data_IF_178869040379
#
_entry.id   IF_178869040379
#
_cell.length_a   1.000
_cell.length_b   1.000
_cell.length_c   1.000
_cell.angle_alpha   90.00
_cell.angle_beta   90.00
_cell.angle_gamma   90.00
#
_symmetry.space_group_name_H-M   'P 1'
#
loop_
_entity.id
_entity.type
_entity.pdbx_description
1 polymer ?
#
# COMPACT_ATOMS: atom_id res chain seq x y z
N UNK A 1 34.38 2.44 9.49
CA UNK A 1 33.02 2.16 8.88
C UNK A 1 32.19 3.13 8.11
N UNK A 2 32.37 2.71 6.85
CA UNK A 2 31.73 3.98 6.03
C UNK A 2 30.27 3.89 5.88
N UNK A 3 29.69 5.39 6.33
CA UNK A 3 28.20 5.47 6.61
C UNK A 3 27.85 5.07 5.04
N UNK A 4 26.57 3.83 5.02
CA UNK A 4 26.30 4.02 3.43
C UNK A 4 24.84 4.98 3.68
N UNK A 5 25.37 6.28 3.01
CA UNK A 5 24.23 6.93 2.90
C UNK A 5 22.65 6.40 1.38
N UNK A 6 21.79 6.57 1.99
CA UNK A 6 21.14 6.09 1.17
C UNK A 6 19.85 6.96 0.43
N UNK A 7 20.13 7.45 -1.21
CA UNK A 7 19.48 8.74 -1.40
C UNK A 7 17.95 8.58 -1.72
N UNK A 8 17.39 9.79 -1.83
CA UNK A 8 15.85 9.68 -1.88
C UNK A 8 15.33 8.99 -3.24
N UNK A 9 16.16 9.06 -4.25
CA UNK A 9 16.10 8.38 -5.64
C UNK A 9 16.03 7.13 -5.28
N UNK A 10 17.23 6.55 -4.29
CA UNK A 10 17.27 5.19 -3.98
C UNK A 10 16.17 4.82 -3.59
N UNK A 11 15.61 5.10 -2.89
CA UNK A 11 14.06 4.56 -1.91
C UNK A 11 12.64 4.44 -3.38
N UNK A 12 12.64 5.21 -4.43
CA UNK A 12 12.18 5.10 -5.20
C UNK A 12 11.12 6.50 -4.98
N UNK A 13 12.08 7.43 -4.93
CA UNK A 13 11.04 8.89 -4.94
C UNK A 13 11.77 9.23 -6.22
N UNK A 14 10.79 10.19 -6.76
CA UNK A 14 10.80 11.07 -8.31
C UNK A 14 10.92 12.66 -7.73
N UNK A 15 11.41 13.77 -8.02
CA UNK A 15 10.64 15.36 -8.25
C UNK A 15 10.49 15.39 -9.11
N UNK A 16 9.92 14.92 -10.22
CA UNK A 16 9.61 15.09 -11.73
C UNK A 16 8.54 14.63 -11.40
N UNK A 17 7.65 15.42 -12.19
CA UNK A 17 6.01 15.00 -12.44
C UNK A 17 5.12 14.69 -11.04
N UNK A 18 5.42 15.28 -9.57
CA UNK A 18 4.79 15.34 -8.62
C UNK A 18 3.15 14.98 -8.89
N UNK A 19 2.81 15.91 -9.28
CA UNK A 19 1.11 15.91 -9.99
C UNK A 19 0.65 14.71 -10.43
N UNK A 20 1.49 14.09 -11.29
CA UNK A 20 1.47 13.07 -11.86
C UNK A 20 1.29 11.34 -10.93
N UNK A 21 2.31 11.60 -10.12
CA UNK A 21 2.62 10.64 -8.99
C UNK A 21 1.85 10.48 -7.99
N UNK A 22 1.14 11.55 -7.63
CA UNK A 22 -0.54 12.08 -6.47
C UNK A 22 -1.85 10.85 -7.34
N UNK A 23 -1.83 11.94 -8.59
CA UNK A 23 -2.87 11.36 -9.87
C UNK A 23 -3.35 9.93 -9.57
N UNK A 24 -1.70 9.07 -10.21
CA UNK A 24 -1.28 7.97 -11.04
C UNK A 24 -2.09 7.11 -9.23
N UNK A 25 -1.39 7.29 -8.14
CA UNK A 25 -2.06 6.75 -7.13
C UNK A 25 -2.72 6.92 -6.10
N UNK A 26 -4.02 8.15 -6.62
CA UNK A 26 -5.57 8.20 -6.42
C UNK A 26 -6.09 7.34 -7.35
N UNK A 27 -5.58 7.18 -8.45
CA UNK A 27 -6.29 6.47 -9.61
C UNK A 27 -6.40 4.98 -9.20
N UNK A 28 -5.38 4.67 -8.91
CA UNK A 28 -5.23 3.06 -8.49
C UNK A 28 -5.32 2.60 -7.14
N UNK A 29 -5.62 3.66 -5.93
CA UNK A 29 -6.23 3.22 -4.78
C UNK A 29 -8.13 3.88 -4.37
N UNK A 30 -8.32 3.99 -5.80
CA UNK A 30 -9.63 3.85 -5.53
C UNK A 30 -10.26 2.96 -6.82
N UNK A 31 -9.10 2.27 -7.84
CA UNK A 31 -9.50 1.27 -8.85
C UNK A 31 -9.22 -0.10 -7.92
N UNK A 32 -8.01 -0.33 -7.26
CA UNK A 32 -8.09 -0.72 -5.85
C UNK A 32 -9.28 -1.49 -5.65
N UNK A 33 -10.27 -0.13 -4.26
CA UNK A 33 -11.47 -0.11 -3.50
C UNK A 33 -12.61 -0.91 -4.60
N UNK A 34 -12.66 -0.46 -5.57
CA UNK A 34 -13.74 -0.60 -6.58
C UNK A 34 -13.73 -2.21 -6.00
N UNK A 35 -12.49 -2.89 -6.65
CA UNK A 35 -12.29 -4.23 -7.03
C UNK A 35 -12.25 -5.30 -5.49
N UNK A 36 -11.40 -4.69 -4.45
CA UNK A 36 -11.08 -5.41 -3.27
C UNK A 36 -12.11 -5.01 -2.26
N UNK A 37 -12.82 -4.03 -2.50
CA UNK A 37 -13.63 -3.19 -1.24
C UNK A 37 -14.84 -3.16 -1.55
N UNK A 38 -15.40 -2.65 -2.61
CA UNK A 38 -16.47 -2.72 -3.13
C UNK A 38 -17.54 -3.80 -3.22
N UNK A 39 -16.64 -4.53 -4.45
CA UNK A 39 -17.52 -5.89 -5.10
C UNK A 39 -17.21 -6.74 -4.15
N UNK A 40 -16.25 -6.99 -3.16
CA UNK A 40 -16.89 -8.16 -2.16
C UNK A 40 -17.90 -7.80 -1.48
N UNK A 41 -17.88 -6.84 -1.14
CA UNK A 41 -19.27 -6.13 -0.33
C UNK A 41 -20.61 -6.69 -0.50
N UNK A 42 -20.71 -6.26 -2.12
CA UNK A 42 -22.33 -5.69 -2.82
C UNK A 42 -22.32 -7.96 -2.89
N UNK A 43 -21.22 -8.08 -3.30
CA UNK A 43 -21.67 -9.81 -3.68
C UNK A 43 -21.28 -10.40 -1.95
N UNK A 44 -22.02 -10.23 -0.88
CA UNK A 44 -22.07 -10.50 0.08
C UNK A 44 -20.71 -11.31 1.17
N UNK A 45 -19.58 -10.97 1.60
CA UNK A 45 -18.35 -10.67 2.27
C UNK A 45 -17.85 -9.61 2.82
N UNK A 46 -19.06 -8.87 2.90
CA UNK A 46 -18.60 -7.54 3.61
C UNK A 46 -17.90 -7.91 5.18
N UNK A 47 -18.19 -9.21 6.08
CA UNK A 47 -17.75 -9.02 7.56
C UNK A 47 -16.40 -9.82 7.07
N UNK A 48 -16.11 -9.98 5.57
CA UNK A 48 -14.37 -10.19 5.32
C UNK A 48 -13.16 -9.39 5.01
N UNK A 49 -14.22 -8.20 4.40
CA UNK A 49 -13.41 -6.96 4.31
C UNK A 49 -13.02 -5.89 5.31
N UNK A 50 -14.00 -5.98 6.31
CA UNK A 50 -13.79 -5.45 7.67
C UNK A 50 -15.05 -4.63 8.49
N UNK A 51 -14.88 -4.39 9.53
CA UNK A 51 -15.66 -3.21 10.34
C UNK A 51 -15.42 -2.17 10.49
N UNK A 52 -16.36 -1.38 10.92
CA UNK A 52 -15.79 -0.02 11.76
C UNK A 52 -17.13 0.35 12.47
N UNK A 53 -16.31 1.34 13.98
CA UNK A 53 -17.58 2.04 14.73
C UNK A 53 -17.37 3.66 13.92
N UNK A 54 -17.29 4.31 13.41
CA UNK A 54 -17.00 5.29 12.70
C UNK A 54 -18.90 6.02 12.60
N UNK A 55 -18.91 7.00 12.77
CA UNK A 55 -20.30 7.27 12.81
C UNK A 55 -20.11 8.81 12.12
N UNK A 56 -19.36 9.41 12.55
CA UNK A 56 -19.13 10.86 12.29
C UNK A 56 -17.73 11.10 11.17
N UNK A 57 -18.49 12.14 10.66
CA UNK A 57 -17.67 12.23 9.34
C UNK A 57 -15.85 13.05 9.25
N UNK A 58 -16.14 13.26 10.60
CA UNK A 58 -14.31 13.91 10.96
C UNK A 58 -13.25 12.63 11.33
N UNK A 59 -13.82 11.53 11.75
CA UNK A 59 -13.50 10.30 11.74
C UNK A 59 -12.77 9.85 10.56
N UNK A 60 -13.83 9.60 9.62
CA UNK A 60 -13.36 8.98 8.28
C UNK A 60 -12.10 10.46 7.98
N UNK A 61 -12.21 11.44 8.12
CA UNK A 61 -11.26 12.64 7.54
C UNK A 61 -10.09 12.36 8.31
N UNK A 62 -10.20 12.27 9.36
CA UNK A 62 -8.65 11.41 10.45
C UNK A 62 -8.45 10.08 9.70
N UNK A 63 -8.80 9.38 9.59
CA UNK A 63 -8.73 8.14 8.27
C UNK A 63 -7.73 8.19 7.63
N UNK A 64 -8.67 8.99 6.83
CA UNK A 64 -7.77 9.25 5.53
C UNK A 64 -6.38 9.76 5.81
N UNK A 65 -6.05 10.77 6.71
CA UNK A 65 -4.57 11.53 6.91
C UNK A 65 -3.95 10.39 7.96
N UNK A 66 -4.36 9.60 8.54
CA UNK A 66 -3.98 8.51 9.48
C UNK A 66 -3.29 7.38 8.56
N UNK A 67 -4.36 6.88 7.50
CA UNK A 67 -3.70 6.32 6.49
C UNK A 67 -2.47 6.15 5.61
N UNK A 68 -2.87 7.99 4.99
CA UNK A 68 -1.51 7.96 4.21
C UNK A 68 -0.67 8.37 4.94
N UNK A 69 -0.36 9.37 6.38
CA UNK A 69 0.89 9.72 6.60
C UNK A 69 1.29 9.31 7.94
N UNK A 70 0.26 8.03 8.43
CA UNK A 70 0.72 7.12 9.88
C UNK A 70 1.19 5.99 9.63
N UNK A 71 0.56 5.59 8.88
CA UNK A 71 0.46 4.20 8.13
C UNK A 71 1.32 3.61 6.76
N UNK A 72 0.78 3.97 5.21
CA UNK A 72 1.03 3.94 4.20
C UNK A 72 2.87 4.49 3.80
N UNK A 73 2.79 5.81 4.48
CA UNK A 73 4.35 6.34 4.31
C UNK A 73 5.29 5.84 4.91
N UNK A 74 4.69 5.34 5.71
CA UNK A 74 6.19 4.21 6.71
C UNK A 74 6.02 3.23 6.20
N UNK A 75 5.04 2.27 5.87
CA UNK A 75 5.02 1.02 5.21
C UNK A 75 6.05 0.70 4.08
N UNK A 76 5.28 2.08 3.10
CA UNK A 76 6.08 1.86 1.49
C UNK A 76 7.44 2.63 1.64
N UNK A 77 7.72 3.16 2.27
CA UNK A 77 9.27 3.85 2.43
C UNK A 77 10.34 2.19 2.80
N UNK A 78 9.64 1.59 4.01
CA UNK A 78 10.31 0.48 4.80
C UNK A 78 10.54 -0.45 4.07
N UNK A 79 9.45 -0.79 3.14
CA UNK A 79 9.18 -2.42 2.42
C UNK A 79 9.58 -2.14 1.05
N UNK A 80 8.65 -0.75 0.54
CA UNK A 80 9.12 -0.68 -0.77
C UNK A 80 10.34 0.16 -1.46
N UNK A 81 10.89 1.21 -0.49
CA UNK A 81 11.80 1.86 -0.73
C UNK A 81 13.09 1.47 -0.06
N UNK A 82 13.38 1.42 1.23
CA UNK A 82 14.31 0.64 1.53
C UNK A 82 14.78 -1.60 1.39
N UNK A 83 13.44 -2.23 2.11
CA UNK A 83 13.85 -3.86 2.12
C UNK A 83 14.29 -4.29 0.61
N UNK A 84 13.13 -3.94 -0.64
CA UNK A 84 13.25 -3.81 -2.09
C UNK A 84 14.22 -3.90 -2.53
N UNK A 85 14.93 -2.90 -2.20
CA UNK A 85 16.29 -2.15 -2.64
C UNK A 85 17.74 -3.03 -2.25
N UNK A 86 17.45 -3.18 -1.02
CA UNK A 86 18.22 -3.97 -0.55
C UNK A 86 18.75 -5.49 -0.60
N UNK A 87 16.81 -6.17 -1.13
CA UNK A 87 17.07 -7.16 -1.70
C UNK A 87 17.95 -7.40 -2.95
N UNK A 88 17.49 -6.52 -3.44
CA UNK A 88 17.62 -6.31 -5.58
C UNK A 88 18.86 -6.07 -5.29
N UNK A 89 20.18 -5.11 -4.42
CA UNK A 89 21.43 -4.92 -4.43
C UNK A 89 21.77 -6.44 -4.34
N UNK A 90 21.32 -7.49 -3.14
CA UNK A 90 22.15 -8.44 -2.65
C UNK A 90 22.09 -9.32 -3.83
N UNK A 91 20.83 -9.65 -3.84
CA UNK A 91 20.63 -11.42 -4.84
C UNK A 91 20.84 -10.52 -6.68
N UNK A 92 20.70 -9.33 -6.93
CA UNK A 92 20.67 -8.94 -8.28
C UNK A 92 19.53 -9.41 -9.01
N UNK A 93 18.43 -9.98 -8.54
CA UNK A 93 16.99 -10.41 -8.67
C UNK A 93 15.76 -9.62 -8.56
N UNK A 94 15.10 -9.16 -9.32
CA UNK A 94 14.06 -8.33 -9.29
C UNK A 94 12.78 -9.13 -8.83
N UNK A 95 12.08 -10.34 -9.45
CA UNK A 95 11.72 -10.85 -8.66
C UNK A 95 11.70 -11.78 -7.19
N UNK A 96 12.82 -12.02 -7.22
CA UNK A 96 13.47 -11.98 -5.54
C UNK A 96 13.03 -10.81 -4.66
N UNK A 97 13.47 -9.99 -5.37
CA UNK A 97 13.24 -8.58 -4.54
C UNK A 97 11.85 -8.32 -4.37
N UNK A 98 10.84 -8.54 -5.47
CA UNK A 98 9.60 -8.57 -5.16
C UNK A 98 9.01 -9.28 -4.34
N UNK A 99 9.25 -10.80 -4.39
CA UNK A 99 8.93 -11.75 -3.72
C UNK A 99 9.26 -11.56 -2.03
N UNK A 100 10.54 -11.19 -1.76
CA UNK A 100 10.68 -11.54 -0.33
C UNK A 100 10.04 -10.06 0.02
N UNK A 101 9.96 -9.01 -0.47
CA UNK A 101 9.68 -7.43 0.22
C UNK A 101 8.28 -7.86 0.56
N UNK A 102 7.40 -8.70 0.03
CA UNK A 102 6.15 -8.74 -0.03
C UNK A 102 5.74 -9.95 1.27
N UNK A 103 6.52 -10.82 0.94
CA UNK A 103 6.39 -11.85 2.17
C UNK A 103 6.38 -11.26 3.52
N UNK A 104 7.53 -10.47 3.87
CA UNK A 104 8.09 -9.71 4.87
C UNK A 104 6.44 -8.56 5.07
N UNK A 105 6.47 -8.11 4.29
CA UNK A 105 5.26 -6.91 4.09
C UNK A 105 4.17 -8.22 4.84
N UNK A 106 3.80 -9.00 4.54
CA UNK A 106 2.45 -9.76 4.77
C UNK A 106 2.75 -10.35 6.09
N UNK A 107 3.79 -11.01 6.53
CA UNK A 107 4.30 -11.21 7.62
C UNK A 107 4.33 -10.57 8.56
N UNK A 108 4.43 -8.92 8.36
CA UNK A 108 4.83 -7.63 9.50
C UNK A 108 2.64 -7.95 9.98
N UNK A 109 1.82 -8.50 9.36
CA UNK A 109 0.52 -8.58 9.80
C UNK A 109 -0.36 -9.60 10.90
N UNK A 110 0.77 -10.47 10.97
CA UNK A 110 0.86 -11.55 12.02
C UNK A 110 0.55 -11.20 13.21
N UNK A 111 0.73 -10.03 13.73
CA UNK A 111 0.75 -9.42 14.97
C UNK A 111 -0.53 -8.61 15.34
N UNK A 112 -0.99 -8.62 14.14
CA UNK A 112 -2.41 -7.69 14.34
C UNK A 112 -3.73 -7.96 13.48
N UNK A 113 -3.49 -9.29 12.79
CA UNK A 113 -4.46 -10.16 11.92
C UNK A 113 -4.24 -11.72 11.93
N UNK A 114 -4.90 -12.24 10.54
CA UNK A 114 -5.14 -13.61 10.78
C UNK A 114 -3.96 -14.26 8.98
N UNK A 115 -4.20 -15.43 9.08
CA UNK A 115 -3.01 -15.86 8.11
C UNK A 115 -3.57 -15.41 6.89
N UNK A 116 -4.99 -15.19 6.75
CA UNK A 116 -5.73 -15.29 5.61
C UNK A 116 -5.23 -13.68 5.66
N UNK A 117 -5.06 -12.94 6.18
CA UNK A 117 -4.72 -10.96 5.96
C UNK A 117 -3.15 -11.62 5.43
N UNK A 118 -2.06 -11.95 6.64
CA UNK A 118 -0.81 -12.34 6.14
C UNK A 118 -0.39 -12.84 4.41
N UNK A 119 -1.88 -13.48 4.00
CA UNK A 119 -1.91 -14.23 2.31
C UNK A 119 -1.89 -13.11 1.58
N UNK A 120 -3.56 -12.40 1.46
CA UNK A 120 -3.88 -11.13 1.05
C UNK A 120 -2.82 -10.07 1.00
N UNK A 121 -2.61 -9.20 2.00
CA UNK A 121 -1.37 -8.25 2.40
C UNK A 121 0.23 -8.82 1.45
N UNK A 122 0.67 -10.01 1.72
CA UNK A 122 1.49 -10.40 0.69
C UNK A 122 1.40 -10.03 -0.74
N UNK A 123 0.10 -10.39 -1.46
CA UNK A 123 -0.44 -10.61 -2.79
C UNK A 123 -0.71 -9.07 -3.10
N UNK A 124 -1.20 -8.43 -1.80
CA UNK A 124 -1.03 -6.88 -2.27
C UNK A 124 0.39 -6.07 -2.21
N UNK A 125 1.21 -6.55 -1.57
CA UNK A 125 2.83 -6.88 -1.72
C UNK A 125 3.78 -6.99 -3.04
N UNK A 126 2.85 -7.89 -3.82
CA UNK A 126 3.73 -7.78 -5.13
C UNK A 126 3.16 -7.34 -6.05
N UNK A 127 1.32 -6.67 -5.77
CA UNK A 127 0.75 -5.92 -6.95
C UNK A 127 1.37 -4.64 -6.78
N UNK A 128 1.79 -4.13 -5.26
CA UNK A 128 2.44 -2.54 -5.28
C UNK A 128 3.30 -2.72 -6.03
N UNK A 129 4.63 -3.51 -5.89
CA UNK A 129 5.83 -3.47 -6.73
C UNK A 129 5.47 -4.04 -8.08
N UNK A 130 4.91 -4.18 -8.78
CA UNK A 130 4.32 -4.86 -10.10
C UNK A 130 4.18 -2.87 -10.38
N UNK A 131 2.74 -2.76 -9.96
CA UNK A 131 2.53 -1.23 -10.37
C UNK A 131 3.63 -0.13 -10.65
N UNK A 132 4.55 0.09 -9.04
CA UNK A 132 5.38 0.50 -9.43
C UNK A 132 6.74 0.46 -10.32
N UNK A 133 6.51 -0.66 -10.72
CA UNK A 133 7.44 -1.16 -12.14
C UNK A 133 7.17 -1.04 -13.29
N UNK A 134 5.75 -1.12 -13.53
CA UNK A 134 5.03 -1.32 -14.69
C UNK A 134 4.51 0.05 -15.32
N UNK A 135 3.86 0.54 -14.23
CA UNK A 135 2.82 1.78 -14.94
C UNK A 135 4.02 3.34 -14.48
N UNK A 136 4.36 4.14 -15.78
CA UNK A 136 5.09 4.79 -16.13
C UNK A 136 4.72 6.23 -14.85
N UNK A 137 5.87 6.68 -14.38
CA UNK A 137 5.66 7.75 -13.39
C UNK A 137 5.05 7.36 -11.44
N UNK A 138 4.77 6.10 -12.01
CA UNK A 138 4.30 5.39 -10.67
C UNK A 138 5.72 5.35 -9.42
N UNK A 139 5.83 6.08 -8.70
CA UNK A 139 7.04 5.35 -7.47
C UNK A 139 6.44 5.16 -6.67
N UNK A 140 7.38 5.54 -5.22
CA UNK A 140 6.78 5.35 -3.64
C UNK A 140 5.80 6.20 -3.20
N UNK A 141 6.25 7.56 -3.80
CA UNK A 141 5.13 8.33 -3.37
C UNK A 141 3.45 7.70 -3.81
N UNK A 142 3.61 7.71 -5.20
CA UNK A 142 2.34 7.20 -6.12
C UNK A 142 1.92 5.31 -5.08
N UNK A 143 2.73 5.04 -4.14
CA UNK A 143 1.99 4.19 -3.73
C UNK A 143 1.65 4.14 -2.09
N UNK A 144 2.34 5.29 -2.08
CA UNK A 144 1.96 5.65 -0.40
C UNK A 144 0.74 6.32 -0.42
N UNK A 145 0.05 6.82 -1.94
CA UNK A 145 -1.33 7.69 -1.98
C UNK A 145 -2.21 6.50 -2.21
N UNK A 146 -1.61 5.66 -3.48
CA UNK A 146 -2.64 4.35 -3.56
C UNK A 146 -3.12 3.29 -2.46
N UNK A 147 -2.24 3.14 -1.55
CA UNK A 147 -2.10 2.58 -0.57
C UNK A 147 -3.02 2.84 1.03
N UNK A 148 -2.54 4.47 1.19
CA UNK A 148 -3.08 5.13 2.19
C UNK A 148 -4.68 4.92 1.65
N UNK A 149 -5.03 5.60 0.79
CA UNK A 149 -6.58 5.90 -0.08
C UNK A 149 -7.17 4.87 -0.13
N UNK A 150 -6.63 3.50 -0.67
CA UNK A 150 -7.31 2.42 -0.33
C UNK A 150 -7.65 1.71 1.20
N UNK A 151 -6.86 1.78 1.97
CA UNK A 151 -6.77 1.50 3.32
C UNK A 151 -7.89 2.61 4.09
N UNK A 152 -8.18 3.83 3.61
CA UNK A 152 -9.02 4.46 3.96
C UNK A 152 -10.71 4.24 3.44
N UNK A 153 -10.71 3.94 2.20
CA UNK A 153 -11.84 3.77 1.33
C UNK A 153 -12.44 2.49 2.03
N UNK A 154 -11.15 1.34 2.56
CA UNK A 154 -11.94 0.10 3.33
C UNK A 154 -13.13 0.63 4.29
N UNK A 155 -12.51 1.62 4.81
CA UNK A 155 -13.08 1.95 6.47
C UNK A 155 -14.65 2.92 6.15
N UNK A 156 -14.68 3.52 5.22
CA UNK A 156 -15.61 3.90 4.11
C UNK A 156 -16.72 3.53 3.87
N UNK A 157 -16.53 2.84 3.23
CA UNK A 157 -17.47 1.34 2.06
C UNK A 157 -18.10 0.29 3.26
N UNK A 158 -17.09 0.26 4.04
CA UNK A 158 -17.74 -0.97 5.43
C UNK A 158 -18.95 -0.05 5.91
N UNK A 159 -18.88 1.33 6.14
CA UNK A 159 -19.46 2.11 6.87
C UNK A 159 -20.83 2.08 6.41
N UNK A 160 -20.47 2.61 4.74
CA UNK A 160 -21.77 3.28 3.66
C UNK A 160 -22.46 2.26 3.21
N UNK A 161 -21.93 0.73 3.12
CA UNK A 161 -22.60 0.05 2.07
C UNK A 161 -23.15 -1.28 2.89
N UNK A 162 -24.55 -1.57 3.04
CA UNK A 162 -25.07 -2.72 3.35
C UNK A 162 -24.26 -3.71 3.43
#
# INVERSE_FOLDING_TARGET
MKRYKISVSEIGFSKSKLASQVLIGSILGISMSFIFTVFPIIVGFKDMVGSTSYTQTWQFCYQFIYMIFGVALVEEIFYRGFLFERVLNIFKSKWTAIIISSCVFGLSHIFNGNIIQVFTTSLLGVMFCICRDKIKNCTTLSLIIMHGIYNALITLFVAILP
#
